data_IF_326916977905
#
_entry.id   IF_326916977905
#
_cell.length_a   1.000
_cell.length_b   1.000
_cell.length_c   1.000
_cell.angle_alpha   90.00
_cell.angle_beta   90.00
_cell.angle_gamma   90.00
#
_symmetry.space_group_name_H-M   'P 1'
#
loop_
_entity.id
_entity.type
_entity.pdbx_description
1 polymer ?
#
# COMPACT_ATOMS: atom_id res chain seq x y z
N UNK A 1 0.94 27.31 9.59
CA UNK A 1 1.53 26.46 9.38
C UNK A 1 0.51 25.70 10.38
N UNK A 2 0.44 24.11 9.81
CA UNK A 2 -0.55 23.34 10.50
C UNK A 2 0.51 22.76 11.06
N UNK A 3 0.24 22.17 13.25
CA UNK A 3 0.95 21.74 13.49
C UNK A 3 0.22 20.19 14.18
N UNK A 4 -0.80 20.52 13.96
CA UNK A 4 -1.59 19.25 14.25
C UNK A 4 -2.92 19.10 12.92
N UNK A 5 -2.99 18.02 12.42
CA UNK A 5 -2.80 16.20 12.73
C UNK A 5 -1.18 16.19 12.60
N UNK A 6 -0.13 15.45 13.39
CA UNK A 6 0.85 15.02 13.01
C UNK A 6 0.84 13.71 12.13
N UNK A 7 1.16 13.61 11.45
CA UNK A 7 1.66 12.44 10.83
C UNK A 7 2.54 11.73 10.86
N UNK A 8 2.56 10.05 10.91
CA UNK A 8 3.58 8.89 10.94
C UNK A 8 4.16 8.20 9.85
N UNK A 9 5.46 7.81 9.93
CA UNK A 9 5.23 7.42 8.66
C UNK A 9 5.53 5.97 9.50
N UNK A 10 5.03 4.54 8.81
CA UNK A 10 5.26 3.34 8.98
C UNK A 10 5.74 2.51 7.80
N UNK A 11 7.41 2.35 7.52
CA UNK A 11 7.71 1.76 6.39
C UNK A 11 7.39 0.54 6.01
N UNK A 12 7.41 0.29 5.04
CA UNK A 12 7.43 -1.82 4.56
C UNK A 12 8.69 -1.89 3.75
N UNK A 13 9.12 -3.05 3.52
CA UNK A 13 9.64 -4.07 2.72
C UNK A 13 9.56 -4.77 1.73
N UNK A 14 8.64 -4.29 1.00
CA UNK A 14 8.56 -5.27 -0.12
C UNK A 14 8.80 -6.08 -0.93
N UNK A 15 8.67 -7.17 -1.48
CA UNK A 15 9.44 -8.25 -2.63
C UNK A 15 8.64 -8.63 -3.55
N UNK A 16 8.91 -8.26 -4.61
CA UNK A 16 8.48 -8.29 -6.31
C UNK A 16 8.93 -9.39 -6.51
N UNK A 17 8.13 -10.86 -7.07
CA UNK A 17 8.76 -11.80 -8.21
C UNK A 17 8.00 -12.06 -9.19
N UNK A 18 9.12 -11.64 -10.26
CA UNK A 18 7.75 -12.23 -11.45
C UNK A 18 9.07 -13.22 -12.28
N UNK A 19 7.81 -14.43 -12.80
CA UNK A 19 7.84 -14.94 -13.20
C UNK A 19 6.89 -16.02 -14.37
N UNK A 20 7.30 -16.83 -15.04
CA UNK A 20 6.36 -17.05 -16.32
C UNK A 20 5.15 -18.21 -15.46
N UNK A 21 6.11 -18.79 -14.66
CA UNK A 21 5.68 -20.24 -13.86
C UNK A 21 4.68 -19.77 -12.95
N UNK A 22 4.38 -18.76 -11.91
CA UNK A 22 3.17 -17.66 -11.28
C UNK A 22 2.47 -18.33 -12.07
N UNK A 23 1.39 -18.25 -11.06
CA UNK A 23 -0.32 -18.21 -11.28
C UNK A 23 -0.98 -17.03 -10.41
N UNK A 24 -2.22 -16.68 -10.67
CA UNK A 24 -2.97 -16.07 -10.03
C UNK A 24 -3.19 -16.45 -8.83
N UNK A 25 -2.88 -16.02 -6.97
CA UNK A 25 -3.20 -16.36 -5.93
C UNK A 25 -3.04 -14.88 -5.49
N UNK A 26 -4.04 -14.71 -4.59
CA UNK A 26 -4.63 -13.60 -3.57
C UNK A 26 -5.00 -13.99 -2.45
N UNK A 27 -3.85 -14.17 -1.34
CA UNK A 27 -4.01 -15.22 0.12
C UNK A 27 -3.28 -14.27 0.93
N UNK A 28 -3.79 -14.69 2.23
CA UNK A 28 -2.72 -14.21 3.19
C UNK A 28 -2.40 -15.56 4.20
N UNK A 29 -1.16 -15.77 4.08
CA UNK A 29 -0.91 -17.55 4.88
C UNK A 29 -0.57 -16.65 6.29
N UNK A 30 -1.61 -17.99 6.88
CA UNK A 30 -1.56 -17.89 8.18
C UNK A 30 -0.16 -18.52 9.33
N UNK A 31 0.34 -18.02 10.39
CA UNK A 31 1.11 -18.70 10.66
C UNK A 31 0.69 -18.93 12.90
N UNK A 32 1.52 -19.20 13.40
CA UNK A 32 1.07 -19.31 14.79
C UNK A 32 1.07 -17.92 15.45
N UNK A 33 1.34 -16.71 14.78
CA UNK A 33 1.07 -15.09 15.36
C UNK A 33 -0.84 -14.72 14.60
N UNK A 34 -0.58 -13.62 15.06
CA UNK A 34 -2.00 -12.43 14.57
C UNK A 34 -2.00 -11.87 13.41
N UNK A 35 -0.38 -11.69 12.76
CA UNK A 35 -0.62 -11.31 11.57
C UNK A 35 -0.15 -12.58 10.26
N UNK A 36 -1.07 -12.32 9.05
CA UNK A 36 -0.20 -12.90 8.02
C UNK A 36 0.98 -13.18 7.59
N UNK A 37 1.84 -14.91 8.01
CA UNK A 37 3.34 -14.31 7.62
C UNK A 37 3.62 -13.78 6.40
N UNK A 38 2.88 -14.10 5.07
CA UNK A 38 3.28 -13.83 3.83
C UNK A 38 1.72 -13.55 3.72
N UNK A 39 1.64 -12.18 2.98
CA UNK A 39 0.27 -11.82 1.81
C UNK A 39 0.45 -11.56 0.38
N UNK A 40 0.22 -12.47 -0.40
CA UNK A 40 0.92 -12.35 -1.85
C UNK A 40 -1.17 -11.72 -2.66
N UNK A 41 -0.09 -10.89 -3.80
CA UNK A 41 -1.11 -10.43 -4.67
C UNK A 41 -0.63 -10.50 -5.65
N UNK A 42 -1.50 -10.72 -7.02
CA UNK A 42 -0.89 -11.34 -8.55
C UNK A 42 -1.51 -10.41 -8.98
N UNK A 43 -0.04 -9.66 -10.41
CA UNK A 43 -0.66 -8.85 -11.05
C UNK A 43 -0.35 -9.16 -12.52
N UNK A 44 -0.74 -9.37 -13.15
CA UNK A 44 -1.23 -9.85 -14.92
C UNK A 44 0.32 -8.91 -15.29
N UNK A 45 1.46 -9.16 -16.34
CA UNK A 45 1.80 -7.82 -16.89
C UNK A 45 1.74 -8.05 -18.46
N UNK A 46 2.27 -7.13 -18.89
CA UNK A 46 1.75 -7.34 -20.44
C UNK A 46 2.50 -7.90 -21.43
N UNK A 47 3.85 -8.75 -21.01
CA UNK A 47 4.13 -9.70 -21.61
C UNK A 47 3.48 -11.16 -21.19
N UNK A 48 2.63 -11.59 -20.21
CA UNK A 48 2.14 -12.82 -20.35
C UNK A 48 2.11 -13.15 -19.48
N UNK A 49 3.26 -12.72 -18.47
CA UNK A 49 3.71 -12.98 -17.32
C UNK A 49 2.90 -12.67 -15.71
N UNK A 50 3.30 -13.41 -14.64
CA UNK A 50 2.73 -12.87 -13.75
C UNK A 50 3.88 -12.26 -12.55
N UNK A 51 3.45 -11.33 -11.71
CA UNK A 51 4.25 -10.63 -10.90
C UNK A 51 3.54 -11.05 -9.54
N UNK A 52 4.16 -11.87 -8.37
CA UNK A 52 3.58 -11.62 -7.07
C UNK A 52 4.42 -10.24 -6.63
N UNK A 53 3.54 -9.94 -5.34
CA UNK A 53 3.84 -8.41 -4.82
C UNK A 53 3.74 -9.22 -3.33
N UNK A 54 4.51 -8.96 -2.45
CA UNK A 54 4.97 -10.59 -1.26
C UNK A 54 4.71 -9.14 0.05
N UNK A 55 3.74 -9.30 0.94
CA UNK A 55 3.85 -8.15 1.92
C UNK A 55 3.43 -9.04 3.12
N UNK A 56 2.67 -8.78 4.19
CA UNK A 56 2.31 -9.18 5.56
C UNK A 56 3.89 -9.35 6.26
N UNK A 57 4.02 -9.97 7.23
CA UNK A 57 4.93 -9.71 8.33
C UNK A 57 6.45 -10.27 7.66
N UNK A 58 6.73 -10.73 6.59
CA UNK A 58 7.90 -10.37 6.16
C UNK A 58 8.50 -9.15 5.23
N UNK A 59 7.50 -8.52 5.57
CA UNK A 59 7.47 -6.66 4.61
C UNK A 59 7.68 -5.75 5.98
N UNK A 60 7.33 -6.18 6.91
CA UNK A 60 7.09 -5.32 8.11
C UNK A 60 8.23 -5.01 9.37
N UNK A 61 8.90 -4.67 10.05
CA UNK A 61 10.18 -4.45 10.79
C UNK A 61 11.25 -5.52 10.46
N UNK A 62 10.87 -6.62 10.49
CA UNK A 62 11.87 -7.94 10.37
C UNK A 62 12.23 -7.55 9.01
N UNK A 63 11.81 -6.89 8.08
CA UNK A 63 12.14 -6.91 6.40
C UNK A 63 12.58 -5.52 6.26
N UNK A 64 12.42 -4.57 7.01
CA UNK A 64 12.90 -3.40 6.94
C UNK A 64 13.72 -2.81 7.14
N UNK A 65 14.48 -3.70 8.27
CA UNK A 65 15.76 -4.06 8.61
C UNK A 65 16.72 -4.70 7.69
N UNK A 66 16.45 -6.03 7.03
CA UNK A 66 17.36 -6.23 6.07
C UNK A 66 17.56 -5.50 4.80
N UNK A 67 18.62 -5.58 4.40
CA UNK A 67 18.74 -4.91 3.00
C UNK A 67 17.99 -5.76 1.85
N UNK A 68 18.36 -5.55 0.38
CA UNK A 68 17.74 -5.94 -0.46
C UNK A 68 17.67 -7.51 -0.59
N UNK A 69 19.30 -8.15 -0.66
CA UNK A 69 19.82 -9.55 -0.79
C UNK A 69 19.15 -10.31 0.29
N UNK A 70 19.63 -9.71 1.33
CA UNK A 70 18.43 -10.62 2.92
C UNK A 70 16.83 -10.57 2.57
N UNK A 71 16.44 -9.84 2.18
CA UNK A 71 15.22 -9.06 2.03
C UNK A 71 14.51 -10.33 0.80
N UNK A 72 15.23 -10.29 -0.16
CA UNK A 72 14.68 -11.75 -1.12
C UNK A 72 15.09 -12.85 -0.93
N UNK A 73 16.43 -13.34 -0.28
CA UNK A 73 16.61 -14.55 0.78
C UNK A 73 15.54 -14.61 1.10
N UNK A 74 15.07 -14.14 2.07
CA UNK A 74 13.84 -14.57 3.35
C UNK A 74 13.06 -14.70 2.53
N UNK A 75 12.73 -14.04 1.14
CA UNK A 75 11.15 -14.47 0.25
C UNK A 75 11.22 -15.72 0.13
N UNK A 76 12.21 -16.09 -0.67
CA UNK A 76 12.44 -17.15 -1.06
C UNK A 76 12.45 -18.64 -0.22
N UNK A 77 13.08 -18.27 0.73
CA UNK A 77 12.72 -19.65 1.81
C UNK A 77 11.50 -19.48 2.19
N UNK A 78 10.56 -18.55 2.48
CA UNK A 78 9.07 -18.50 2.39
C UNK A 78 7.94 -18.87 0.95
N UNK A 79 8.56 -18.98 0.29
CA UNK A 79 8.04 -19.64 -0.79
C UNK A 79 8.62 -20.88 -1.27
N UNK A 80 9.64 -21.41 -0.95
CA UNK A 80 10.10 -22.45 -0.91
C UNK A 80 9.37 -23.66 -0.16
N UNK A 81 9.22 -22.90 1.30
CA UNK A 81 8.49 -23.45 2.22
C UNK A 81 6.66 -23.45 2.23
N UNK A 82 6.32 -22.89 1.49
CA UNK A 82 4.80 -22.68 1.26
C UNK A 82 3.74 -22.81 0.36
N UNK A 83 4.68 -23.07 -0.37
CA UNK A 83 4.52 -23.30 -2.21
C UNK A 83 5.84 -23.81 -3.34
N UNK A 84 6.18 -25.25 -2.73
CA UNK A 84 7.38 -25.80 -3.15
C UNK A 84 7.15 -26.59 -4.70
N UNK A 85 6.07 -26.80 -4.97
CA UNK A 85 5.26 -27.10 -6.32
C UNK A 85 5.51 -25.77 -7.41
N UNK A 86 6.05 -25.13 -7.26
CA UNK A 86 6.36 -23.42 -8.14
C UNK A 86 7.60 -23.67 -8.77
N UNK A 87 7.90 -23.69 -9.48
CA UNK A 87 9.56 -23.16 -10.09
C UNK A 87 10.38 -21.71 -10.22
N UNK A 88 11.18 -21.30 -8.70
CA UNK A 88 11.11 -19.92 -9.51
C UNK A 88 12.56 -19.96 -9.69
N UNK A 89 12.81 -20.94 -10.00
CA UNK A 89 14.90 -21.23 -10.44
C UNK A 89 15.00 -20.40 -11.57
N UNK A 90 14.06 -19.53 -12.76
CA UNK A 90 14.11 -18.48 -13.29
C UNK A 90 13.64 -16.80 -13.30
N UNK A 91 13.21 -17.30 -12.07
CA UNK A 91 12.28 -15.66 -11.31
C UNK A 91 13.21 -14.67 -11.29
N UNK A 92 12.61 -13.41 -11.40
CA UNK A 92 13.23 -12.18 -11.61
C UNK A 92 12.53 -11.64 -10.17
N UNK A 93 14.00 -11.19 -9.41
CA UNK A 93 13.66 -10.56 -7.87
C UNK A 93 14.07 -9.13 -7.89
N UNK A 94 13.06 -8.69 -6.95
CA UNK A 94 13.47 -6.97 -6.74
C UNK A 94 12.57 -7.15 -5.29
N UNK A 95 13.17 -5.61 -4.95
CA UNK A 95 12.42 -4.84 -3.47
C UNK A 95 11.68 -3.55 -3.70
N UNK A 96 10.88 -3.61 -3.07
CA UNK A 96 10.29 -1.99 -3.04
C UNK A 96 10.87 -1.42 -1.48
N UNK A 97 11.09 -0.71 -1.23
CA UNK A 97 10.42 0.37 -0.09
C UNK A 97 9.62 1.01 0.18
N UNK A 98 8.38 1.78 0.83
CA UNK A 98 7.69 2.17 1.01
C UNK A 98 7.62 2.64 2.66
N UNK A 99 6.94 3.68 2.66
CA UNK A 99 6.23 4.38 3.44
C UNK A 99 4.50 4.18 3.46
N UNK A 100 4.16 4.06 4.32
CA UNK A 100 2.94 4.16 5.13
C UNK A 100 2.55 5.20 6.00
N UNK A 101 1.80 6.61 5.17
CA UNK A 101 1.40 7.78 5.67
C UNK A 101 0.10 7.61 6.75
N UNK A 102 0.61 7.63 7.54
CA UNK A 102 -0.99 7.68 8.85
C UNK A 102 -1.01 8.52 9.97
N UNK A 103 -1.91 8.82 10.45
CA UNK A 103 -1.99 10.00 11.55
C UNK A 103 -1.25 9.90 12.56
N UNK A 104 -0.59 10.76 13.44
CA UNK A 104 -0.21 10.30 14.61
C UNK A 104 -1.10 9.35 15.72
N UNK A 105 -0.54 8.39 16.09
CA UNK A 105 -1.19 7.65 17.47
C UNK A 105 -0.56 7.96 18.69
N UNK A 106 -1.17 7.32 19.55
CA UNK A 106 -0.41 7.40 21.18
C UNK A 106 0.24 5.59 20.82
N UNK A 107 1.36 5.41 21.41
CA UNK A 107 1.72 4.15 21.02
C UNK A 107 1.96 3.86 19.26
N UNK A 108 1.65 4.72 18.39
CA UNK A 108 1.98 4.20 17.19
C UNK A 108 1.12 2.99 16.67
N UNK A 109 -0.08 2.49 17.41
CA UNK A 109 -0.87 1.66 17.00
C UNK A 109 -1.47 1.93 15.57
N UNK A 110 -1.95 1.16 14.88
CA UNK A 110 -2.39 1.18 13.73
C UNK A 110 -3.95 1.71 13.63
N UNK A 111 -4.14 2.43 12.82
CA UNK A 111 -5.87 3.20 13.09
C UNK A 111 -6.55 1.83 11.72
N UNK A 112 -7.71 2.28 12.44
CA UNK A 112 -8.67 1.17 11.56
C UNK A 112 -9.81 1.56 11.45
N UNK A 113 -9.79 3.20 11.10
CA UNK A 113 -10.80 3.87 10.13
C UNK A 113 -10.11 5.00 9.57
N UNK A 114 -11.07 5.93 8.80
CA UNK A 114 -10.48 6.80 8.00
C UNK A 114 -9.94 8.07 9.09
N UNK A 115 -9.40 9.08 8.81
CA UNK A 115 -8.75 10.18 9.50
C UNK A 115 -8.95 11.47 9.08
N UNK A 116 -9.69 12.20 9.37
CA UNK A 116 -10.21 13.52 8.79
C UNK A 116 -10.07 14.36 10.06
N UNK A 117 -9.23 15.87 10.23
CA UNK A 117 -9.25 17.22 10.81
C UNK A 117 -9.23 18.00 9.87
N UNK A 118 -9.78 19.11 11.03
CA UNK A 118 -10.46 20.29 10.36
C UNK A 118 -9.70 21.60 10.79
N UNK A 119 -9.18 22.46 10.16
CA UNK A 119 -8.93 23.67 11.17
C UNK A 119 -8.92 24.87 10.08
N UNK A 120 -10.44 25.80 10.30
CA UNK A 120 -11.22 26.51 9.56
C UNK A 120 -11.34 26.17 8.64
N UNK A 121 -10.97 26.35 7.35
CA UNK A 121 -11.70 26.06 5.91
C UNK A 121 -10.58 25.35 5.32
N UNK A 122 -9.70 24.48 6.58
CA UNK A 122 -9.10 23.53 5.65
C UNK A 122 -9.42 22.14 6.41
N UNK A 123 -9.56 21.15 5.08
CA UNK A 123 -9.94 19.54 6.06
C UNK A 123 -8.42 18.52 5.23
N UNK A 124 -7.57 18.00 6.56
CA UNK A 124 -6.74 17.10 6.08
C UNK A 124 -7.21 15.78 6.74
N UNK A 125 -6.41 15.21 5.72
CA UNK A 125 -6.46 13.49 6.43
C UNK A 125 -5.81 12.61 5.94
N UNK A 126 -5.83 11.05 6.46
CA UNK A 126 -5.87 10.20 5.56
C UNK A 126 -6.49 8.76 5.25
N UNK A 127 -7.00 7.97 4.47
CA UNK A 127 -7.42 6.96 4.88
C UNK A 127 -7.53 5.87 5.23
N UNK A 128 -5.91 5.60 5.84
CA UNK A 128 -5.13 4.69 5.76
C UNK A 128 -5.67 3.19 6.09
N UNK A 129 -6.02 2.79 4.78
CA UNK A 129 -6.08 1.75 4.24
C UNK A 129 -7.09 2.20 2.62
N UNK A 130 -6.33 1.72 1.50
CA UNK A 130 -7.04 1.82 0.75
C UNK A 130 -8.87 1.14 0.79
N UNK A 131 -8.82 0.04 1.38
CA UNK A 131 -10.29 0.11 1.57
C UNK A 131 -10.88 1.09 2.55
N UNK A 132 -10.33 2.12 3.17
CA UNK A 132 -11.15 2.99 3.59
C UNK A 132 -11.34 4.38 2.28
N UNK A 133 -10.89 4.36 1.63
CA UNK A 133 -11.05 5.22 0.80
C UNK A 133 -12.64 6.09 0.76
N UNK A 134 -13.33 4.57 0.86
CA UNK A 134 -14.91 5.60 0.65
C UNK A 134 -15.34 6.30 2.62
N UNK A 135 -14.90 5.60 3.24
CA UNK A 135 -15.51 6.12 4.76
C UNK A 135 -14.46 7.35 4.87
N UNK A 136 -13.54 7.80 4.08
CA UNK A 136 -12.97 8.84 3.93
C UNK A 136 -13.32 10.39 3.24
N UNK A 137 -14.35 9.37 1.89
CA UNK A 137 -14.69 10.52 1.02
C UNK A 137 -16.09 10.92 1.92
N UNK A 138 -16.90 9.60 2.73
CA UNK A 138 -18.14 10.33 4.08
C UNK A 138 -17.96 10.92 4.77
N UNK A 139 -16.60 10.88 5.69
CA UNK A 139 -16.41 12.01 6.47
C UNK A 139 -16.10 13.41 6.07
N UNK A 140 -15.54 13.56 4.48
CA UNK A 140 -15.10 15.02 3.81
C UNK A 140 -16.67 15.61 3.61
N UNK A 141 -17.63 14.40 3.29
CA UNK A 141 -19.02 15.17 2.65
C UNK A 141 -20.03 15.43 4.03
N UNK A 142 -19.40 14.70 4.66
CA UNK A 142 -20.67 14.73 6.49
C UNK A 142 -20.11 16.52 6.68
N UNK A 143 -18.58 16.76 6.96
CA UNK A 143 -18.41 17.99 7.12
C UNK A 143 -18.76 19.07 6.25
N UNK A 144 -18.88 19.21 5.03
CA UNK A 144 -18.77 20.05 4.15
C UNK A 144 -20.58 20.42 4.67
N UNK A 145 -21.38 18.98 4.59
CA UNK A 145 -22.72 18.77 4.75
C UNK A 145 -23.09 19.87 6.31
N UNK A 146 -22.21 18.94 6.95
CA UNK A 146 -22.36 20.30 8.49
C UNK A 146 -22.63 21.77 8.61
N UNK A 147 -21.44 22.41 7.80
CA UNK A 147 -21.19 23.16 7.66
C UNK A 147 -21.73 24.10 6.54
N UNK A 148 -22.81 23.51 6.09
CA UNK A 148 -24.08 24.21 5.08
C UNK A 148 -23.19 24.23 3.96
N UNK A 149 -22.35 24.01 3.27
CA UNK A 149 -21.37 24.61 2.13
C UNK A 149 -22.35 23.45 1.13
N UNK A 150 -23.14 23.95 -0.06
CA UNK A 150 -23.44 23.58 -0.75
C UNK A 150 -23.05 24.05 -2.55
N UNK A 151 -23.02 23.25 -3.62
CA UNK A 151 -22.71 24.18 -4.57
C UNK A 151 -23.72 25.35 -5.07
N UNK A 152 -22.65 25.70 -5.74
CA UNK A 152 -22.71 27.45 -6.38
C UNK A 152 -22.39 27.26 -7.62
N UNK A 153 -22.50 28.44 -8.19
CA UNK A 153 -22.48 28.91 -9.81
C UNK A 153 -21.06 28.93 -10.19
N UNK A 154 -20.28 28.67 -10.80
CA UNK A 154 -19.38 28.80 -11.42
C UNK A 154 -19.11 28.75 -13.18
N UNK A 155 -17.54 29.71 -13.65
CA UNK A 155 -17.51 29.83 -14.67
C UNK A 155 -17.10 28.76 -15.18
N UNK A 156 -16.78 28.04 -16.07
CA UNK A 156 -16.36 26.75 -17.01
C UNK A 156 -14.64 27.06 -16.16
N UNK A 157 -14.27 26.32 -15.80
CA UNK A 157 -12.84 25.99 -15.30
C UNK A 157 -12.03 26.33 -17.02
N UNK A 158 -11.20 27.04 -17.10
CA UNK A 158 -10.11 27.19 -18.17
C UNK A 158 -9.39 25.51 -18.84
N UNK A 159 -8.76 25.62 -19.46
CA UNK A 159 -7.60 24.34 -19.51
C UNK A 159 -6.67 24.57 -18.71
N UNK A 160 -6.44 23.33 -17.87
CA UNK A 160 -5.18 22.84 -17.17
C UNK A 160 -4.94 22.43 -17.60
N UNK A 161 -3.26 21.96 -16.73
CA UNK A 161 -2.27 21.26 -17.23
C UNK A 161 -3.22 19.77 -16.19
N UNK A 162 -2.67 18.59 -17.45
CA UNK A 162 -3.28 17.56 -17.07
C UNK A 162 -1.89 16.38 -16.21
N UNK A 163 -2.47 15.89 -14.94
CA UNK A 163 -1.36 15.09 -14.16
C UNK A 163 -1.27 13.64 -15.32
N UNK A 164 0.02 13.36 -15.29
CA UNK A 164 0.16 12.31 -15.92
C UNK A 164 -0.48 10.81 -14.97
N UNK A 165 -0.59 9.66 -15.31
CA UNK A 165 -0.98 8.51 -14.79
C UNK A 165 0.41 7.90 -14.93
N UNK A 166 0.90 7.35 -13.41
CA UNK A 166 1.77 6.05 -12.97
C UNK A 166 1.34 5.00 -14.09
N UNK A 167 2.69 4.42 -14.19
CA UNK A 167 2.74 3.00 -14.65
C UNK A 167 2.85 1.99 -13.64
N UNK A 168 2.82 0.91 -14.13
CA UNK A 168 2.93 -0.20 -12.80
C UNK A 168 3.98 0.38 -11.69
N UNK A 169 3.90 -0.18 -10.31
CA UNK A 169 5.22 -0.09 -9.56
C UNK A 169 6.13 -0.65 -9.75
N UNK A 170 6.27 -1.56 -10.26
CA UNK A 170 7.28 -3.00 -10.28
C UNK A 170 8.19 -2.32 -11.96
N UNK A 171 7.53 -1.52 -12.75
CA UNK A 171 8.30 -1.09 -13.92
C UNK A 171 9.60 -0.53 -13.60
N UNK A 172 10.79 -0.65 -14.15
CA UNK A 172 12.22 -0.47 -13.58
C UNK A 172 12.62 -0.50 -12.00
N UNK A 173 12.25 -1.44 -11.59
CA UNK A 173 12.44 -2.47 -10.84
C UNK A 173 12.95 -3.96 -11.04
N UNK A 174 12.47 -4.62 -12.00
CA UNK A 174 12.28 -6.11 -12.61
C UNK A 174 13.08 -6.06 -14.10
#
# INVERSE_FOLDING_TARGET
NLTQPAMQKRPLHMVIVKAATLKPLYAHCLGGGSKPRITVTSLPTADGEWVWYLGGELAEAGGVARDEAAQIAAAKKELAELVPWIDLSAARWATLRIDRAEPAQSARARPDNAFLAEQGRLLVGWPTKLALSPDFADRVEAALSRDGIHPQQHPPLPELPRPAITGPFWEGLL
#
